data_IF_244464765190
#
_entry.id   IF_244464765190
#
_cell.length_a   1.000
_cell.length_b   1.000
_cell.length_c   1.000
_cell.angle_alpha   90.00
_cell.angle_beta   90.00
_cell.angle_gamma   90.00
#
_symmetry.space_group_name_H-M   'P 1'
#
loop_
_entity.id
_entity.type
_entity.pdbx_description
1 polymer ?
#
# COMPACT_ATOMS: atom_id res chain seq x y z
N UNK A 1 -16.77 1.93 -10.39
CA UNK A 1 -16.09 1.07 -10.82
C UNK A 1 -14.40 2.04 -10.57
N UNK A 2 -14.08 1.56 -10.06
CA UNK A 2 -12.55 2.25 -9.70
C UNK A 2 -11.82 1.27 -10.78
N UNK A 3 -11.17 2.04 -11.64
CA UNK A 3 -10.25 1.22 -12.22
C UNK A 3 -8.89 1.14 -11.55
N UNK A 4 -7.72 0.70 -12.15
CA UNK A 4 -6.69 0.13 -11.61
C UNK A 4 -6.26 1.26 -11.91
N UNK A 5 -4.96 1.35 -11.07
CA UNK A 5 -4.34 2.78 -10.86
C UNK A 5 -3.24 2.83 -12.26
N UNK A 6 -2.84 3.41 -12.78
CA UNK A 6 -1.75 3.67 -14.08
C UNK A 6 -0.46 3.89 -13.98
N UNK A 7 0.29 3.16 -14.54
CA UNK A 7 2.02 3.58 -14.50
C UNK A 7 1.94 5.21 -14.68
N UNK A 8 3.01 5.46 -14.42
CA UNK A 8 3.27 7.11 -14.14
C UNK A 8 2.75 7.61 -13.38
N UNK A 9 1.59 7.18 -12.69
CA UNK A 9 1.37 7.64 -11.46
C UNK A 9 1.94 7.87 -10.29
N UNK A 10 1.41 8.86 -9.67
CA UNK A 10 2.27 9.34 -8.39
C UNK A 10 1.82 8.60 -7.44
N UNK A 11 2.46 8.12 -6.46
CA UNK A 11 2.30 7.23 -5.10
C UNK A 11 3.05 7.48 -4.37
N UNK A 12 2.70 6.99 -2.78
CA UNK A 12 3.63 7.30 -1.61
C UNK A 12 3.14 6.56 -0.43
N UNK A 13 3.81 6.24 0.10
CA UNK A 13 3.46 5.46 1.49
C UNK A 13 4.23 5.87 2.98
N UNK A 14 3.86 5.40 4.06
CA UNK A 14 4.53 5.66 5.38
C UNK A 14 4.68 4.08 5.91
N UNK A 15 6.17 4.24 6.11
CA UNK A 15 6.64 2.92 6.99
C UNK A 15 7.50 3.23 8.38
N UNK A 16 8.15 2.31 8.85
CA UNK A 16 9.14 2.52 9.65
C UNK A 16 10.04 1.78 10.17
N UNK A 17 10.74 2.09 8.84
CA UNK A 17 12.59 1.90 8.50
C UNK A 17 12.98 1.95 9.93
N UNK A 18 12.92 2.51 10.76
CA UNK A 18 13.87 2.42 11.83
C UNK A 18 12.26 2.99 13.29
N UNK A 19 12.61 3.58 13.92
CA UNK A 19 11.97 3.53 14.82
C UNK A 19 10.48 5.11 14.92
N UNK A 20 10.88 5.21 13.83
CA UNK A 20 10.16 6.63 13.24
C UNK A 20 9.41 6.03 12.40
N UNK A 21 7.94 6.62 12.08
CA UNK A 21 7.68 7.31 10.45
C UNK A 21 8.23 7.90 9.50
N UNK A 22 8.73 6.85 8.44
CA UNK A 22 9.32 7.82 7.44
C UNK A 22 8.12 7.76 6.17
N UNK A 23 8.24 8.94 5.29
CA UNK A 23 7.52 9.08 4.06
C UNK A 23 8.25 8.90 3.03
N UNK A 24 7.73 7.64 1.74
CA UNK A 24 7.94 7.85 0.94
C UNK A 24 7.57 7.88 -0.57
N UNK A 25 7.97 8.68 -1.27
CA UNK A 25 7.50 8.91 -2.49
C UNK A 25 8.28 8.28 -4.11
N UNK A 26 7.55 8.14 -5.01
CA UNK A 26 7.74 7.42 -6.12
C UNK A 26 6.67 7.43 -6.83
N UNK A 27 6.66 6.51 -8.03
CA UNK A 27 5.58 6.25 -8.98
C UNK A 27 5.34 4.98 -9.34
N UNK A 28 4.23 4.62 -10.03
CA UNK A 28 3.88 3.44 -10.47
C UNK A 28 4.80 3.03 -11.80
N UNK A 29 5.82 2.06 -11.78
CA UNK A 29 6.44 1.66 -12.83
C UNK A 29 5.71 0.65 -13.84
N UNK A 30 5.04 -0.41 -13.41
CA UNK A 30 4.32 -1.12 -14.20
C UNK A 30 3.18 -1.61 -13.26
N UNK A 31 2.12 -1.87 -14.18
CA UNK A 31 0.76 -2.59 -13.36
C UNK A 31 1.06 -3.52 -13.02
N UNK A 32 1.62 -4.41 -13.62
CA UNK A 32 2.13 -5.72 -13.11
C UNK A 32 4.02 -5.88 -12.85
N UNK A 33 3.89 -7.19 -11.66
CA UNK A 33 5.16 -7.20 -11.13
C UNK A 33 5.91 -8.00 -11.52
N UNK A 34 6.64 -8.76 -10.91
CA UNK A 34 7.87 -9.47 -11.84
C UNK A 34 7.27 -10.52 -12.50
N UNK A 35 7.77 -10.75 -13.40
CA UNK A 35 6.97 -11.47 -14.41
C UNK A 35 6.34 -11.50 -15.02
N UNK A 36 5.31 -10.46 -15.33
CA UNK A 36 4.26 -10.63 -15.73
C UNK A 36 2.96 -10.54 -14.45
N UNK A 37 3.67 -11.27 -13.18
CA UNK A 37 2.32 -11.24 -11.88
C UNK A 37 1.38 -10.36 -12.10
N UNK A 38 0.11 -10.32 -12.03
CA UNK A 38 -1.24 -9.70 -11.93
C UNK A 38 -0.99 -9.34 -10.68
N UNK A 39 -1.37 -9.78 -9.85
CA UNK A 39 -1.32 -9.53 -8.63
C UNK A 39 -0.90 -8.52 -7.74
N UNK A 40 0.54 -8.09 -8.30
CA UNK A 40 1.34 -7.22 -7.87
C UNK A 40 1.74 -5.73 -9.11
N UNK A 41 1.45 -4.28 -8.47
CA UNK A 41 2.30 -3.51 -8.95
C UNK A 41 4.03 -3.11 -8.53
N UNK A 42 4.68 -2.93 -9.65
CA UNK A 42 6.18 -2.45 -9.51
C UNK A 42 6.27 -1.13 -9.41
N UNK A 43 6.61 -0.40 -8.51
CA UNK A 43 6.58 0.62 -7.69
C UNK A 43 8.28 1.53 -7.96
N UNK A 44 8.66 2.63 -7.83
CA UNK A 44 10.25 2.74 -8.22
C UNK A 44 10.45 3.55 -6.47
N UNK A 45 9.59 3.26 -5.53
CA UNK A 45 9.90 3.37 -4.31
C UNK A 45 10.95 2.49 -4.25
N UNK A 46 11.88 3.25 -3.41
CA UNK A 46 12.74 2.36 -2.44
C UNK A 46 12.29 1.30 -1.55
N UNK A 47 12.27 0.46 -1.31
CA UNK A 47 11.94 -0.50 -0.48
C UNK A 47 12.88 -1.18 0.53
N UNK A 48 13.04 -0.42 1.88
CA UNK A 48 13.92 -0.70 2.89
C UNK A 48 13.06 -1.96 3.49
N UNK A 49 13.69 -2.66 4.88
CA UNK A 49 13.62 -3.57 5.59
C UNK A 49 12.47 -2.34 6.37
N UNK A 50 11.68 -2.24 7.01
CA UNK A 50 10.55 -1.79 7.59
C UNK A 50 9.35 -1.11 7.05
N UNK A 51 9.54 -1.02 5.70
CA UNK A 51 8.48 -0.46 4.56
C UNK A 51 7.55 -1.57 4.24
N UNK A 52 8.06 -2.80 4.58
CA UNK A 52 7.11 -4.00 3.84
C UNK A 52 6.15 -3.97 4.62
N UNK A 53 4.76 -4.35 4.45
CA UNK A 53 3.65 -4.78 5.00
C UNK A 53 3.08 -3.23 4.92
N UNK A 54 3.71 -1.73 4.62
CA UNK A 54 3.12 -0.57 4.41
C UNK A 54 2.31 -0.67 3.29
N UNK A 55 1.31 0.65 3.46
CA UNK A 55 0.49 0.74 2.62
C UNK A 55 0.77 1.64 1.15
N UNK A 56 0.64 1.57 0.26
CA UNK A 56 0.72 2.10 -0.84
C UNK A 56 -0.50 3.03 -1.24
N UNK A 57 -0.34 4.60 -1.16
CA UNK A 57 -1.23 5.30 -1.60
C UNK A 57 -1.50 6.16 -3.00
N UNK A 58 -2.14 6.15 -3.84
CA UNK A 58 -2.63 7.19 -4.57
C UNK A 58 -2.23 8.42 -4.09
N UNK A 59 -2.44 9.39 -5.32
CA UNK A 59 -2.01 10.91 -4.76
C UNK A 59 -3.19 11.60 -3.81
N UNK A 60 -4.51 10.89 -4.20
CA UNK A 60 -5.72 11.18 -3.25
C UNK A 60 -5.76 10.18 -2.40
N UNK A 61 -5.12 10.06 -2.19
CA UNK A 61 -4.54 9.29 -0.04
C UNK A 61 -5.62 7.76 -0.30
N UNK A 62 -5.94 7.05 -1.44
CA UNK A 62 -6.64 5.72 -1.56
C UNK A 62 -5.60 4.44 -1.68
N UNK A 63 -5.43 3.93 -0.63
CA UNK A 63 -4.81 2.83 -0.49
C UNK A 63 -5.01 1.73 -1.63
N UNK A 64 -3.86 1.60 -2.71
CA UNK A 64 -4.00 1.09 -3.81
C UNK A 64 -3.32 -0.51 -3.47
N UNK A 65 -2.31 -0.88 -2.36
CA UNK A 65 -1.59 -2.12 -2.34
C UNK A 65 -1.24 -1.63 -0.94
N UNK A 66 -0.11 -2.93 -0.87
CA UNK A 66 0.53 -3.39 0.43
C UNK A 66 1.88 -3.73 -0.03
N UNK A 67 3.08 -3.17 0.30
CA UNK A 67 4.56 -3.27 0.00
C UNK A 67 4.49 -4.64 0.11
N UNK A 68 5.15 -5.01 -0.39
CA UNK A 68 5.75 -6.77 -0.45
C UNK A 68 7.01 -6.95 0.32
N UNK A 69 7.63 -6.37 -0.14
CA UNK A 69 9.33 -6.45 0.34
C UNK A 69 10.11 -7.44 -0.42
N UNK A 70 9.43 -7.96 -1.23
CA UNK A 70 10.03 -9.04 -2.16
C UNK A 70 11.14 -7.96 -3.23
N UNK A 71 12.77 -7.71 -3.03
CA UNK A 71 12.99 -7.40 -4.08
C UNK A 71 13.56 -8.55 -4.71
N UNK A 72 13.41 -8.55 -6.24
CA UNK A 72 13.62 -9.54 -7.14
C UNK A 72 15.74 -9.26 -7.52
N UNK A 73 16.48 -9.75 -8.43
CA UNK A 73 17.67 -9.36 -8.47
C UNK A 73 17.59 -8.42 -9.47
N UNK A 74 16.90 -8.15 -10.14
CA UNK A 74 17.01 -6.63 -10.92
C UNK A 74 17.04 -5.46 -9.78
N UNK A 75 17.66 -4.60 -10.30
CA UNK A 75 18.31 -3.50 -9.89
C UNK A 75 17.18 -2.56 -9.34
N UNK A 76 16.58 -2.53 -8.10
CA UNK A 76 15.89 -1.15 -7.26
C UNK A 76 14.32 -1.36 -7.66
N UNK A 77 14.10 -2.73 -8.03
CA UNK A 77 12.64 -3.00 -8.26
C UNK A 77 11.78 -3.48 -6.82
N UNK A 78 10.71 -2.80 -6.85
CA UNK A 78 10.01 -2.77 -5.60
C UNK A 78 8.34 -3.31 -5.61
N UNK A 79 7.82 -4.05 -5.16
CA UNK A 79 6.76 -4.33 -5.81
C UNK A 79 5.89 -4.35 -4.12
N UNK A 80 4.50 -3.76 -4.86
CA UNK A 80 3.08 -3.96 -3.82
C UNK A 80 1.91 -4.57 -4.11
N UNK A 81 1.55 -5.54 -3.16
CA UNK A 81 0.46 -6.25 -3.88
C UNK A 81 -1.03 -5.17 -3.72
N UNK A 82 -1.78 -5.55 -4.88
CA UNK A 82 -2.96 -4.88 -5.18
C UNK A 82 -3.90 -4.50 -3.71
N UNK A 83 -4.62 -3.87 -3.80
CA UNK A 83 -5.64 -3.77 -2.68
C UNK A 83 -6.66 -5.09 -2.87
N UNK A 84 -7.19 -4.63 -3.97
CA UNK A 84 -8.50 -5.91 -4.73
C UNK A 84 -8.30 -7.42 -4.42
N UNK A 85 -6.85 -7.84 -4.62
CA UNK A 85 -6.89 -9.29 -4.07
C UNK A 85 -6.65 -9.13 -2.28
N UNK A 86 -6.46 -8.07 -1.66
CA UNK A 86 -6.50 -8.37 -0.37
C UNK A 86 -8.08 -8.35 0.01
N UNK A 87 -8.66 -7.21 -0.59
CA UNK A 87 -9.89 -7.32 0.02
C UNK A 87 -10.85 -8.91 -0.50
N UNK A 88 -10.31 -9.64 -1.81
CA UNK A 88 -11.02 -10.88 -1.95
C UNK A 88 -10.58 -12.05 -1.20
N UNK A 89 -9.16 -11.77 -0.23
CA UNK A 89 -8.80 -12.52 0.85
C UNK A 89 -9.61 -12.30 2.27
N UNK A 90 -10.06 -11.46 2.24
CA UNK A 90 -10.65 -11.06 3.65
C UNK A 90 -12.26 -11.54 3.29
N UNK A 91 -12.71 -11.74 1.86
CA UNK A 91 -13.68 -11.91 1.95
C UNK A 91 -14.40 -13.45 1.96
N UNK A 92 -12.89 -14.12 1.58
CA UNK A 92 -12.90 -15.51 2.11
C UNK A 92 -12.46 -16.19 3.28
N UNK A 93 -12.88 -15.35 4.28
CA UNK A 93 -12.35 -15.66 5.26
C UNK A 93 -13.34 -15.72 6.13
N UNK A 94 -14.23 -16.96 6.87
CA UNK A 94 -15.39 -17.20 6.99
C UNK A 94 -15.89 -16.22 8.17
N UNK A 95 -17.11 -15.92 8.00
CA UNK A 95 -18.05 -14.80 9.06
C UNK A 95 -17.05 -14.87 10.69
N UNK A 96 -17.42 -16.24 11.04
CA UNK A 96 -17.30 -16.47 12.33
C UNK A 96 -15.51 -16.48 13.16
N UNK A 97 -14.65 -16.00 11.78
CA UNK A 97 -13.35 -15.86 12.06
C UNK A 97 -12.84 -14.16 12.30
N UNK A 98 -14.22 -13.51 11.67
CA UNK A 98 -14.31 -12.09 11.68
C UNK A 98 -14.70 -11.29 12.24
N UNK A 99 -14.10 -10.22 12.96
CA UNK A 99 -14.67 -9.44 14.12
C UNK A 99 -16.16 -8.62 13.15
N UNK A 100 -17.24 -8.80 13.79
CA UNK A 100 -18.51 -8.80 13.18
C UNK A 100 -18.25 -6.82 13.09
N UNK A 101 -17.37 -5.87 13.57
CA UNK A 101 -17.01 -4.76 13.76
C UNK A 101 -16.02 -4.60 12.62
N UNK A 102 -15.67 -5.45 12.32
CA UNK A 102 -14.76 -4.87 10.78
C UNK A 102 -15.95 -4.94 9.34
N UNK A 103 -15.36 -3.52 9.35
CA UNK A 103 -16.13 -2.61 8.36
C UNK A 103 -15.18 -2.15 7.60
N UNK A 104 -15.00 -2.61 6.02
CA UNK A 104 -14.36 -1.82 4.94
C UNK A 104 -14.99 -0.49 4.61
N UNK A 105 -14.61 0.67 5.73
CA UNK A 105 -15.18 2.03 5.28
C UNK A 105 -14.34 2.38 3.45
N UNK A 106 -15.32 2.21 2.73
CA UNK A 106 -14.52 2.71 1.24
C UNK A 106 -14.47 3.98 0.95
N UNK A 107 -14.96 4.67 1.69
CA UNK A 107 -15.18 6.38 1.75
C UNK A 107 -13.83 7.37 1.71
N UNK A 108 -13.24 7.96 0.86
CA UNK A 108 -11.95 8.33 1.05
C UNK A 108 -12.30 10.13 1.11
N UNK A 109 -12.18 10.51 2.59
CA UNK A 109 -12.48 11.63 3.07
C UNK A 109 -11.50 12.58 3.15
N UNK A 110 -9.83 11.86 2.16
CA UNK A 110 -8.63 13.04 2.34
C UNK A 110 -8.32 13.56 0.83
N UNK A 111 -9.12 12.81 -0.10
CA UNK A 111 -8.90 13.32 -1.56
C UNK A 111 -8.78 14.79 -2.24
N UNK A 112 -9.06 15.43 -1.02
CA UNK A 112 -9.22 16.99 -1.77
C UNK A 112 -7.99 17.66 -0.42
N UNK A 113 -7.14 16.86 -0.17
CA UNK A 113 -6.12 17.34 1.43
C UNK A 113 -5.28 17.55 -0.02
N UNK A 114 -4.01 18.12 0.34
CA UNK A 114 -2.65 18.36 -0.15
C UNK A 114 -2.10 17.04 0.78
N UNK A 115 -0.38 16.80 0.22
CA UNK A 115 -0.11 15.60 0.63
C UNK A 115 0.17 15.90 2.09
N UNK A 116 1.09 16.87 2.45
CA UNK A 116 1.28 17.05 3.86
C UNK A 116 0.24 16.91 4.96
N UNK A 117 -1.22 17.36 4.62
CA UNK A 117 -2.57 17.40 5.37
C UNK A 117 -2.99 15.52 5.21
N UNK A 118 -2.62 14.89 3.98
CA UNK A 118 -3.18 13.91 4.10
C UNK A 118 -2.34 13.25 4.84
N UNK A 119 -0.82 13.17 4.86
CA UNK A 119 0.18 12.46 5.95
C UNK A 119 -0.43 12.53 6.98
N UNK A 120 -0.50 13.84 7.93
CA UNK A 120 -1.67 14.40 9.23
C UNK A 120 -2.15 13.22 9.80
N UNK A 121 -3.09 13.16 8.33
CA UNK A 121 -3.96 12.37 8.54
C UNK A 121 -4.04 10.55 8.81
N UNK A 122 -2.91 10.40 7.63
CA UNK A 122 -2.54 8.58 7.99
C UNK A 122 -1.61 7.73 9.03
N UNK A 123 -1.18 9.01 9.45
CA UNK A 123 0.05 8.70 10.47
C UNK A 123 -0.63 7.80 11.68
N UNK A 124 -2.09 8.60 11.95
CA UNK A 124 -2.63 7.77 13.33
C UNK A 124 -3.29 6.46 13.23
N UNK A 125 -2.85 5.56 11.37
CA UNK A 125 -3.44 4.54 10.66
C UNK A 125 -2.73 3.65 10.62
N UNK A 126 -1.13 3.72 10.67
CA UNK A 126 0.12 3.33 10.20
C UNK A 126 0.75 2.80 11.64
N UNK A 127 0.80 1.39 11.94
CA UNK A 127 1.74 1.23 12.86
C UNK A 127 2.38 0.12 12.91
N UNK A 128 3.97 0.20 13.53
CA UNK A 128 4.95 -1.21 13.40
C UNK A 128 4.32 -2.15 14.49
N UNK A 129 4.05 -3.27 13.76
CA UNK A 129 3.71 -4.98 14.44
C UNK A 129 5.48 -5.48 14.63
N UNK A 130 5.29 -5.61 16.22
CA UNK A 130 6.43 -6.45 17.24
C UNK A 130 5.97 -7.55 17.59
N UNK A 131 6.47 -8.47 16.90
CA UNK A 131 6.38 -9.66 17.36
C UNK A 131 7.48 -10.45 18.57
N UNK A 132 6.96 -10.61 19.81
CA UNK A 132 7.82 -11.38 20.54
C UNK A 132 8.20 -12.97 20.93
#
# INVERSE_FOLDING_TARGET
KKSDSDWGEDVFTLGFPRDEQVYGKGYLSSKTGFDGDTVSYQISIPVNPGNSGGPLLDSKGNVIGIISGKQTRTDGAAFAIKTNYLVKSLEAIPEADLDRNLSLNLKNSISSLNRKEQLKKIQDYVFMVRVY
#
